data_IF_955670346660
#
_entry.id   IF_955670346660
#
_cell.length_a   1.000
_cell.length_b   1.000
_cell.length_c   1.000
_cell.angle_alpha   90.00
_cell.angle_beta   90.00
_cell.angle_gamma   90.00
#
_symmetry.space_group_name_H-M   'P 1'
#
loop_
_entity.id
_entity.type
_entity.pdbx_description
1 polymer ?
#
# COMPACT_ATOMS: atom_id res chain seq x y z
N UNK A 1 -54.18 -14.89 -22.92
CA UNK A 1 -53.30 -14.14 -22.93
C UNK A 1 -52.99 -13.72 -23.48
N UNK A 2 -52.67 -12.32 -23.84
CA UNK A 2 -52.36 -11.33 -24.81
C UNK A 2 -50.92 -11.70 -25.09
N UNK A 3 -50.22 -12.02 -26.01
CA UNK A 3 -49.24 -11.76 -26.65
C UNK A 3 -48.30 -10.48 -27.34
N UNK A 4 -47.33 -10.29 -26.09
CA UNK A 4 -46.91 -9.03 -27.15
C UNK A 4 -45.40 -8.88 -27.77
N UNK A 5 -46.14 -8.10 -28.92
CA UNK A 5 -44.65 -8.17 -29.92
C UNK A 5 -43.59 -7.92 -29.09
N UNK A 6 -42.27 -8.28 -30.12
CA UNK A 6 -41.16 -7.79 -29.51
C UNK A 6 -40.43 -6.67 -29.38
N UNK A 7 -41.13 -5.53 -29.99
CA UNK A 7 -40.66 -4.33 -30.06
C UNK A 7 -41.37 -3.64 -28.50
N UNK A 8 -42.46 -4.03 -28.20
CA UNK A 8 -43.48 -3.77 -27.14
C UNK A 8 -42.50 -4.53 -25.62
N UNK A 9 -42.08 -5.94 -26.29
CA UNK A 9 -41.11 -6.01 -24.92
C UNK A 9 -39.94 -5.21 -24.87
N UNK A 10 -39.30 -5.08 -25.73
CA UNK A 10 -38.21 -4.22 -26.06
C UNK A 10 -37.94 -3.03 -25.04
N UNK A 11 -38.91 -2.32 -25.59
CA UNK A 11 -39.40 -1.23 -24.95
C UNK A 11 -39.78 -1.09 -23.17
N UNK A 12 -40.15 -2.47 -22.60
CA UNK A 12 -40.79 -2.60 -21.04
C UNK A 12 -39.48 -3.14 -20.67
N UNK A 13 -38.49 -3.42 -21.07
CA UNK A 13 -37.65 -4.24 -20.47
C UNK A 13 -36.52 -3.55 -20.69
N UNK A 14 -35.92 -2.57 -21.51
CA UNK A 14 -35.07 -1.77 -21.95
C UNK A 14 -33.68 -2.55 -22.72
N UNK A 15 -34.52 -3.74 -22.89
CA UNK A 15 -33.18 -4.89 -24.39
C UNK A 15 -33.91 -4.46 -25.47
N UNK A 16 -32.39 -4.08 -26.48
CA UNK A 16 -32.89 -4.28 -27.59
C UNK A 16 -33.36 -5.31 -28.73
N UNK A 17 -34.37 -4.82 -29.39
CA UNK A 17 -34.81 -5.99 -29.89
C UNK A 17 -33.63 -6.98 -30.86
N UNK A 18 -32.23 -6.55 -31.17
CA UNK A 18 -31.39 -7.46 -31.70
C UNK A 18 -31.37 -8.82 -30.48
N UNK A 19 -31.21 -8.22 -29.12
CA UNK A 19 -30.57 -8.75 -28.02
C UNK A 19 -31.38 -10.03 -27.67
N UNK A 20 -33.10 -9.83 -28.05
CA UNK A 20 -34.26 -10.89 -27.67
C UNK A 20 -34.31 -11.76 -28.85
N UNK A 21 -33.75 -11.33 -30.40
CA UNK A 21 -33.65 -11.87 -31.35
C UNK A 21 -32.57 -13.14 -31.03
N UNK A 22 -31.25 -12.28 -30.36
CA UNK A 22 -29.43 -13.28 -30.22
C UNK A 22 -30.35 -14.42 -28.84
N UNK A 23 -31.67 -13.95 -28.12
CA UNK A 23 -31.94 -14.85 -26.82
C UNK A 23 -33.05 -15.89 -27.43
N UNK A 24 -33.81 -15.56 -28.47
CA UNK A 24 -34.71 -16.42 -28.89
C UNK A 24 -33.55 -17.82 -29.70
N UNK A 25 -32.77 -16.94 -30.51
CA UNK A 25 -32.03 -18.10 -31.34
C UNK A 25 -30.74 -19.28 -30.54
N UNK A 26 -30.30 -18.66 -29.48
CA UNK A 26 -29.58 -19.39 -28.48
C UNK A 26 -30.72 -20.31 -27.52
N UNK A 27 -31.88 -20.13 -27.81
CA UNK A 27 -32.73 -20.95 -26.93
C UNK A 27 -33.38 -20.57 -25.58
N UNK A 28 -32.53 -19.37 -25.14
CA UNK A 28 -32.61 -18.72 -23.86
C UNK A 28 -33.63 -17.94 -23.35
N UNK A 29 -34.37 -17.45 -24.38
CA UNK A 29 -35.90 -16.77 -24.56
C UNK A 29 -36.44 -17.12 -25.47
N UNK A 30 -37.44 -17.75 -25.38
CA UNK A 30 -37.86 -18.08 -26.69
C UNK A 30 -39.64 -17.99 -26.70
N UNK A 31 -39.69 -17.31 -27.80
CA UNK A 31 -41.20 -16.57 -27.84
C UNK A 31 -42.26 -18.01 -27.66
N UNK A 32 -43.37 -17.82 -26.93
CA UNK A 32 -44.10 -18.91 -26.79
C UNK A 32 -45.30 -18.97 -27.94
N UNK A 33 -45.49 -18.22 -28.64
CA UNK A 33 -45.90 -17.53 -29.84
C UNK A 33 -45.39 -16.97 -31.12
N UNK A 34 -46.05 -17.20 -32.36
CA UNK A 34 -45.37 -16.39 -33.36
C UNK A 34 -47.08 -15.79 -34.21
N UNK A 35 -47.19 -14.95 -34.73
CA UNK A 35 -48.28 -14.68 -36.11
C UNK A 35 -48.06 -15.38 -36.71
N UNK A 36 -49.66 -15.24 -37.75
CA UNK A 36 -50.04 -15.71 -38.74
C UNK A 36 -48.60 -15.79 -39.91
N UNK A 37 -48.10 -14.77 -39.71
CA UNK A 37 -46.91 -13.89 -40.45
C UNK A 37 -45.57 -14.05 -40.47
N UNK A 38 -45.58 -15.26 -39.43
CA UNK A 38 -44.27 -15.30 -38.48
C UNK A 38 -43.36 -14.33 -37.85
N UNK A 39 -44.12 -13.48 -37.43
CA UNK A 39 -43.82 -12.45 -36.18
C UNK A 39 -43.56 -13.10 -35.03
N UNK A 40 -42.60 -12.97 -34.02
CA UNK A 40 -42.09 -12.98 -32.62
C UNK A 40 -43.72 -12.79 -31.40
N UNK A 41 -44.02 -13.30 -30.36
CA UNK A 41 -45.23 -13.38 -30.02
C UNK A 41 -44.74 -13.27 -28.56
N UNK A 42 -44.19 -12.86 -27.27
CA UNK A 42 -43.95 -12.91 -26.02
C UNK A 42 -45.52 -12.79 -24.75
N UNK A 43 -45.84 -14.29 -24.62
CA UNK A 43 -46.64 -14.03 -23.59
C UNK A 43 -45.92 -13.47 -22.25
N UNK A 44 -46.53 -13.25 -21.09
CA UNK A 44 -46.74 -12.92 -20.01
C UNK A 44 -45.48 -13.65 -19.35
N UNK A 45 -45.52 -15.28 -19.33
CA UNK A 45 -44.23 -16.01 -18.47
C UNK A 45 -42.93 -15.69 -19.79
N UNK A 46 -43.19 -15.72 -20.85
CA UNK A 46 -41.64 -15.29 -21.56
C UNK A 46 -40.94 -14.22 -21.00
N UNK A 47 -42.01 -13.21 -20.70
CA UNK A 47 -41.48 -12.09 -20.33
C UNK A 47 -40.78 -12.61 -18.82
N UNK A 48 -41.69 -12.94 -18.05
CA UNK A 48 -40.91 -13.17 -16.70
C UNK A 48 -39.80 -14.21 -16.33
N UNK A 49 -39.56 -15.18 -18.05
CA UNK A 49 -38.46 -15.99 -18.25
C UNK A 49 -37.12 -14.54 -18.14
N UNK A 50 -37.36 -13.85 -19.32
CA UNK A 50 -36.45 -12.70 -19.40
C UNK A 50 -36.18 -11.93 -18.25
N UNK A 51 -37.31 -11.52 -17.54
CA UNK A 51 -36.67 -10.79 -16.48
C UNK A 51 -35.40 -11.51 -15.79
N UNK A 52 -35.65 -12.92 -15.20
CA UNK A 52 -34.91 -13.83 -14.50
C UNK A 52 -33.79 -13.52 -15.62
N UNK A 53 -33.46 -13.67 -16.68
CA UNK A 53 -32.33 -13.68 -17.52
C UNK A 53 -31.55 -12.12 -17.32
N UNK A 54 -32.44 -11.12 -16.77
CA UNK A 54 -31.51 -9.91 -17.18
C UNK A 54 -31.11 -9.49 -15.75
N UNK A 55 -31.35 -10.60 -14.69
CA UNK A 55 -31.05 -10.15 -13.39
C UNK A 55 -29.98 -11.18 -12.91
N UNK A 56 -30.06 -12.20 -13.30
CA UNK A 56 -28.59 -13.20 -13.45
C UNK A 56 -27.25 -12.52 -14.46
N UNK A 57 -27.95 -11.74 -15.37
CA UNK A 57 -27.06 -10.85 -16.44
C UNK A 57 -26.32 -9.48 -15.08
N UNK A 58 -27.26 -9.07 -14.80
CA UNK A 58 -26.43 -8.14 -13.45
C UNK A 58 -25.47 -8.29 -12.76
N UNK A 59 -25.19 -9.63 -12.09
CA UNK A 59 -24.73 -10.44 -11.71
C UNK A 59 -23.55 -10.88 -11.70
N UNK A 60 -23.15 -10.97 -13.40
CA UNK A 60 -22.14 -11.71 -14.19
C UNK A 60 -22.41 -12.85 -14.70
N UNK A 61 -23.69 -14.07 -14.76
CA UNK A 61 -23.54 -14.78 -14.96
C UNK A 61 -23.77 -14.84 -16.60
N UNK A 62 -23.06 -16.16 -16.87
CA UNK A 62 -22.85 -16.52 -18.85
C UNK A 62 -24.23 -16.58 -19.26
N UNK A 63 -24.65 -16.58 -20.41
CA UNK A 63 -25.84 -16.98 -20.95
C UNK A 63 -25.91 -18.40 -20.73
N UNK A 64 -25.03 -18.91 -21.04
CA UNK A 64 -25.36 -20.90 -21.10
C UNK A 64 -25.85 -21.27 -19.64
N UNK A 65 -24.81 -20.64 -18.69
CA UNK A 65 -24.75 -21.07 -17.18
C UNK A 65 -26.49 -20.02 -16.72
N UNK A 66 -27.24 -19.49 -17.60
CA UNK A 66 -28.53 -18.86 -16.79
C UNK A 66 -29.42 -19.47 -17.62
N UNK A 67 -29.04 -20.62 -19.02
CA UNK A 67 -30.00 -21.55 -19.52
C UNK A 67 -30.05 -22.20 -18.73
N UNK A 68 -28.93 -22.60 -18.44
CA UNK A 68 -28.88 -23.98 -17.60
C UNK A 68 -29.82 -24.03 -15.92
N UNK A 69 -29.34 -23.36 -15.49
CA UNK A 69 -30.06 -23.01 -14.33
C UNK A 69 -31.63 -22.69 -14.67
N UNK A 70 -32.49 -22.10 -15.58
CA UNK A 70 -33.54 -21.61 -15.84
C UNK A 70 -34.24 -22.82 -16.75
N UNK A 71 -33.90 -24.03 -17.21
CA UNK A 71 -34.31 -25.06 -17.98
C UNK A 71 -34.42 -26.17 -17.03
N UNK A 72 -33.58 -26.62 -15.43
CA UNK A 72 -33.58 -27.40 -14.87
C UNK A 72 -34.75 -27.23 -13.34
N UNK A 73 -35.97 -27.54 -13.49
CA UNK A 73 -36.98 -27.44 -12.36
C UNK A 73 -36.30 -27.47 -11.18
N UNK A 74 -35.09 -28.05 -11.01
CA UNK A 74 -34.47 -28.83 -9.58
C UNK A 74 -33.44 -27.79 -9.67
N UNK A 75 -33.02 -27.15 -10.30
CA UNK A 75 -31.94 -26.08 -9.48
C UNK A 75 -32.34 -24.95 -8.61
N UNK A 76 -31.15 -25.41 -7.69
CA UNK A 76 -31.19 -24.35 -6.35
C UNK A 76 -30.23 -23.24 -6.81
N UNK A 77 -30.80 -21.83 -7.22
CA UNK A 77 -30.68 -20.75 -7.78
C UNK A 77 -29.75 -20.39 -6.92
N UNK A 78 -30.93 -20.14 -5.59
CA UNK A 78 -29.63 -19.63 -3.97
C UNK A 78 -28.54 -19.99 -3.80
N UNK A 79 -28.30 -21.48 -4.10
CA UNK A 79 -27.18 -22.52 -3.65
C UNK A 79 -26.20 -22.46 -4.67
N UNK A 80 -26.75 -21.73 -5.79
CA UNK A 80 -25.74 -21.41 -7.09
C UNK A 80 -24.95 -20.03 -6.96
N UNK A 81 -25.85 -19.46 -6.39
CA UNK A 81 -25.31 -17.69 -6.08
C UNK A 81 -24.42 -17.61 -5.11
N UNK A 82 -25.02 -18.27 -3.89
CA UNK A 82 -24.05 -18.22 -2.66
C UNK A 82 -22.57 -19.10 -2.87
N UNK A 83 -22.31 -20.31 -3.59
CA UNK A 83 -21.16 -20.44 -4.21
C UNK A 83 -20.58 -19.66 -5.12
N UNK A 84 -21.16 -18.90 -6.21
CA UNK A 84 -20.28 -18.00 -6.34
C UNK A 84 -20.06 -17.01 -5.40
N UNK A 85 -20.63 -16.28 -4.91
CA UNK A 85 -20.45 -15.42 -3.61
C UNK A 85 -19.19 -15.95 -2.85
N UNK A 86 -18.82 -17.58 -2.34
CA UNK A 86 -17.96 -17.16 -1.50
C UNK A 86 -16.48 -17.73 -2.59
N UNK A 87 -16.97 -18.02 -3.70
CA UNK A 87 -15.50 -18.12 -4.58
C UNK A 87 -14.86 -16.64 -4.86
N UNK A 88 -15.79 -15.62 -5.05
CA UNK A 88 -15.61 -14.52 -5.50
C UNK A 88 -14.81 -13.71 -3.91
N UNK A 89 -15.39 -14.09 -2.46
CA UNK A 89 -14.66 -13.70 -1.22
C UNK A 89 -13.54 -14.18 -1.44
N UNK A 90 -12.88 -15.69 -1.63
CA UNK A 90 -11.94 -16.03 -1.62
C UNK A 90 -10.97 -15.36 -2.52
N UNK A 91 -11.53 -15.02 -3.56
CA UNK A 91 -10.58 -13.96 -4.98
C UNK A 91 -9.95 -12.95 -4.06
N UNK A 92 -11.49 -12.15 -3.76
CA UNK A 92 -10.78 -10.83 -2.94
C UNK A 92 -9.53 -10.92 -2.05
N UNK A 93 -9.86 -11.96 -0.94
CA UNK A 93 -9.00 -12.24 -0.11
C UNK A 93 -7.54 -12.90 -0.64
N UNK A 94 -7.14 -13.27 -1.95
CA UNK A 94 -5.99 -13.59 -2.52
C UNK A 94 -5.03 -12.18 -3.09
N UNK A 95 -6.00 -11.43 -3.55
CA UNK A 95 -6.07 -10.35 -3.94
C UNK A 95 -5.09 -9.27 -2.81
N UNK A 96 -6.27 -9.59 -1.84
CA UNK A 96 -5.55 -8.43 -0.67
C UNK A 96 -4.25 -8.69 -0.27
N UNK A 97 -4.04 -10.16 -0.14
CA UNK A 97 -2.64 -10.99 0.77
C UNK A 97 -1.92 -10.25 -0.55
N UNK A 98 -1.71 -10.09 -2.05
CA UNK A 98 -0.74 -9.99 -2.89
C UNK A 98 -0.81 -8.58 -2.84
N UNK A 99 -1.56 -7.48 -2.70
CA UNK A 99 -1.53 -6.20 -2.79
C UNK A 99 -0.57 -6.06 -1.44
N UNK A 100 -0.91 -6.70 0.30
CA UNK A 100 0.16 -6.80 1.19
C UNK A 100 1.57 -7.39 0.90
N UNK A 101 1.81 -7.98 0.68
CA UNK A 101 3.11 -7.88 -0.02
C UNK A 101 3.86 -7.82 -1.24
N UNK A 102 3.00 -7.18 -2.16
CA UNK A 102 3.74 -5.87 -2.82
C UNK A 102 4.12 -4.63 -2.13
N UNK A 103 3.12 -4.24 -1.45
CA UNK A 103 3.00 -2.99 -0.43
C UNK A 103 4.16 -3.20 0.68
N UNK A 104 4.67 -4.43 1.07
CA UNK A 104 6.12 -5.00 1.94
C UNK A 104 7.13 -5.01 1.33
N UNK A 105 6.98 -5.67 -0.07
CA UNK A 105 8.12 -5.60 -1.19
C UNK A 105 8.32 -3.93 -1.04
N UNK A 106 7.27 -3.37 -1.39
CA UNK A 106 7.41 -1.47 -2.27
C UNK A 106 8.82 -1.07 -1.16
N UNK A 107 8.04 -1.29 0.40
CA UNK A 107 8.90 -0.28 1.48
C UNK A 107 9.93 -0.97 1.67
N UNK A 108 10.22 -2.39 1.65
CA UNK A 108 11.31 -3.03 1.17
C UNK A 108 12.39 -2.19 0.63
N UNK A 109 12.19 -1.85 -0.44
CA UNK A 109 12.72 -1.18 -1.82
C UNK A 109 12.86 0.34 -1.29
N UNK A 110 11.78 0.82 -1.32
CA UNK A 110 11.80 2.46 -0.64
C UNK A 110 12.31 2.62 0.60
N UNK A 111 12.66 1.68 1.35
CA UNK A 111 13.83 1.76 2.58
C UNK A 111 15.21 2.29 1.88
N UNK A 112 15.50 2.02 0.41
CA UNK A 112 17.00 2.38 0.39
C UNK A 112 18.03 1.86 0.84
N UNK A 113 17.91 0.60 1.22
CA UNK A 113 18.75 0.02 1.93
C UNK A 113 18.56 -1.50 0.72
N UNK A 114 19.42 -1.84 -0.02
CA UNK A 114 19.61 -3.59 -0.58
C UNK A 114 20.16 -4.50 0.67
N UNK A 115 19.30 -4.43 1.51
CA UNK A 115 19.78 -6.01 2.93
C UNK A 115 18.53 -6.55 2.45
N UNK A 116 18.64 -8.03 2.57
CA UNK A 116 17.55 -8.67 3.01
C UNK A 116 16.72 -8.52 3.83
N UNK A 117 15.72 -9.20 4.65
CA UNK A 117 14.97 -8.73 6.15
C UNK A 117 15.86 -9.68 7.06
N UNK A 118 16.68 -10.47 6.67
CA UNK A 118 17.86 -11.22 7.55
C UNK A 118 18.58 -10.84 7.59
N UNK A 119 19.14 -9.90 6.79
CA UNK A 119 20.45 -8.89 7.13
C UNK A 119 20.02 -7.81 7.70
N UNK A 120 19.03 -7.14 7.44
CA UNK A 120 18.45 -6.07 8.40
C UNK A 120 18.42 -6.47 9.42
N UNK A 121 17.41 -7.24 10.23
CA UNK A 121 17.95 -7.83 11.88
C UNK A 121 19.33 -8.40 12.17
N UNK A 122 19.76 -8.66 11.44
CA UNK A 122 21.27 -9.61 11.79
C UNK A 122 21.87 -7.93 12.11
N UNK A 123 22.06 -6.79 11.49
CA UNK A 123 22.39 -5.51 11.25
C UNK A 123 21.99 -4.68 11.97
N UNK A 124 20.63 -4.47 12.08
CA UNK A 124 20.07 -3.28 13.15
C UNK A 124 18.91 -3.99 13.97
N UNK A 125 18.84 -5.15 14.02
CA UNK A 125 17.95 -5.62 14.98
C UNK A 125 16.30 -5.99 14.95
N UNK A 126 15.48 -5.84 15.71
CA UNK A 126 14.27 -6.09 15.04
C UNK A 126 13.94 -4.99 15.10
N UNK A 127 13.83 -3.14 15.94
CA UNK A 127 13.39 -2.49 16.44
C UNK A 127 13.96 -1.33 15.72
N UNK A 128 14.82 -1.40 14.58
CA UNK A 128 15.37 0.06 13.49
C UNK A 128 14.82 0.46 12.87
N UNK A 129 13.92 -1.01 12.21
CA UNK A 129 12.76 -0.09 10.73
C UNK A 129 11.49 -0.44 11.34
N UNK A 130 10.82 0.51 11.65
CA UNK A 130 9.44 0.71 12.10
C UNK A 130 8.70 0.99 10.64
N UNK A 131 8.02 0.33 10.02
CA UNK A 131 7.39 1.03 8.46
C UNK A 131 6.73 1.96 8.13
N UNK A 132 6.24 2.49 9.63
CA UNK A 132 6.01 3.90 9.71
C UNK A 132 6.90 4.96 9.14
N UNK A 133 8.02 5.09 9.85
CA UNK A 133 9.43 6.02 9.87
C UNK A 133 9.63 6.20 8.38
N UNK A 134 10.15 4.90 7.41
CA UNK A 134 10.37 5.30 5.92
C UNK A 134 8.92 5.81 5.10
N UNK A 135 7.40 5.88 5.21
CA UNK A 135 6.79 6.31 4.99
C UNK A 135 6.14 7.85 5.19
N UNK A 136 6.13 8.05 6.75
CA UNK A 136 6.23 9.39 7.16
C UNK A 136 7.27 9.92 7.03
N UNK A 137 8.88 9.44 6.25
CA UNK A 137 9.61 10.05 6.02
C UNK A 137 9.79 10.39 4.28
N UNK A 138 9.29 9.83 3.57
CA UNK A 138 9.05 9.99 1.89
C UNK A 138 7.99 11.08 2.57
N UNK A 139 6.59 11.27 3.06
CA UNK A 139 5.22 12.03 3.19
C UNK A 139 6.02 13.81 3.08
N UNK A 140 6.97 13.55 4.29
CA UNK A 140 7.58 14.95 4.78
C UNK A 140 8.54 15.45 3.68
N UNK A 141 9.66 14.65 3.23
CA UNK A 141 10.55 14.64 2.70
C UNK A 141 11.06 14.37 1.21
N UNK A 142 9.77 13.17 0.87
CA UNK A 142 10.02 12.76 -0.27
C UNK A 142 10.47 13.43 -1.59
N UNK A 143 10.02 14.65 -1.90
CA UNK A 143 10.31 15.48 -2.87
C UNK A 143 11.24 16.47 -2.90
N UNK A 144 12.24 16.37 -1.63
CA UNK A 144 13.46 16.99 -1.49
C UNK A 144 14.44 16.82 -2.60
N UNK A 145 15.51 17.27 -2.45
CA UNK A 145 16.93 16.61 -3.09
C UNK A 145 17.81 15.83 -1.85
N UNK A 146 17.50 16.02 -0.71
CA UNK A 146 18.05 15.31 0.05
C UNK A 146 17.70 13.92 0.84
N UNK A 147 16.57 13.55 0.21
CA UNK A 147 15.76 12.71 0.28
C UNK A 147 16.28 11.69 -1.10
N UNK A 148 16.02 12.02 -2.08
CA UNK A 148 16.62 11.30 -3.19
C UNK A 148 18.15 11.20 -3.50
N UNK A 149 19.12 12.12 -2.69
CA UNK A 149 20.32 11.71 -2.76
C UNK A 149 20.69 10.82 -1.71
N UNK A 150 19.55 10.26 -0.23
CA UNK A 150 20.03 9.47 0.58
C UNK A 150 19.92 8.20 -0.03
N UNK A 151 18.36 8.27 -1.30
CA UNK A 151 17.88 6.94 -1.72
C UNK A 151 19.31 6.69 -3.03
N UNK A 152 19.80 7.16 -3.40
CA UNK A 152 21.37 6.82 -4.17
C UNK A 152 22.66 6.40 -3.58
N UNK A 153 22.92 7.09 -2.35
CA UNK A 153 23.88 6.80 -1.54
C UNK A 153 23.40 5.57 -0.78
N UNK A 154 22.46 5.25 -0.56
CA UNK A 154 21.94 4.08 0.49
C UNK A 154 22.19 2.59 -0.62
N UNK A 155 21.24 3.49 -1.82
CA UNK A 155 21.22 2.08 -2.63
C UNK A 155 22.85 1.57 -3.51
N UNK A 156 23.33 2.21 -3.08
CA UNK A 156 24.99 1.89 -3.61
C UNK A 156 25.91 1.44 -2.29
N UNK A 157 25.51 1.20 -1.31
CA UNK A 157 25.80 0.74 0.34
C UNK A 157 25.64 -1.03 0.23
N UNK A 158 26.76 -1.82 0.18
CA UNK A 158 26.75 -3.09 0.68
C UNK A 158 27.05 -3.61 2.19
N UNK A 159 26.40 -4.82 1.98
CA UNK A 159 26.17 -5.47 3.63
C UNK A 159 27.11 -4.98 4.33
N UNK A 160 28.70 -5.02 4.49
CA UNK A 160 29.78 -4.46 4.48
C UNK A 160 29.63 -2.91 4.87
N UNK A 161 29.05 -2.67 4.13
CA UNK A 161 29.34 -0.92 4.40
C UNK A 161 27.72 -0.38 5.30
N UNK A 162 27.20 -1.15 5.41
CA UNK A 162 26.09 -1.30 6.48
C UNK A 162 26.46 -1.53 7.86
N UNK A 163 26.99 -2.87 7.86
CA UNK A 163 27.69 -3.43 9.18
C UNK A 163 28.88 -2.28 9.83
N UNK A 164 29.80 -1.57 9.18
CA UNK A 164 30.43 -0.42 9.14
C UNK A 164 29.87 1.09 9.74
N UNK A 165 28.90 1.15 8.42
CA UNK A 165 27.87 2.55 9.21
C UNK A 165 27.56 2.15 10.57
N UNK A 166 26.52 1.28 11.07
CA UNK A 166 26.31 1.12 12.34
C UNK A 166 27.36 0.97 13.25
N UNK A 167 28.46 0.85 13.05
CA UNK A 167 29.38 0.28 14.02
C UNK A 167 29.69 2.00 14.25
N UNK A 168 30.17 2.72 13.45
CA UNK A 168 30.83 4.00 13.66
C UNK A 168 29.40 4.82 14.31
N UNK A 169 28.02 4.78 14.13
CA UNK A 169 27.03 5.15 14.69
C UNK A 169 27.10 4.87 16.14
N UNK A 170 27.21 3.40 16.69
CA UNK A 170 26.96 3.00 17.77
C UNK A 170 28.27 3.84 18.57
N UNK A 171 29.68 3.64 18.26
CA UNK A 171 30.30 4.54 18.86
C UNK A 171 30.28 5.69 19.01
N UNK A 172 29.93 6.67 18.16
CA UNK A 172 29.66 7.99 18.03
C UNK A 172 28.76 7.87 19.29
N UNK A 173 27.77 7.29 19.68
CA UNK A 173 26.28 7.48 20.55
C UNK A 173 27.01 6.92 21.62
N UNK A 174 28.01 6.08 21.81
CA UNK A 174 28.62 5.94 23.13
C UNK A 174 29.53 6.80 23.30
N UNK A 175 30.25 7.98 22.55
CA UNK A 175 31.17 8.61 22.94
C UNK A 175 30.46 10.15 23.03
N UNK A 176 29.28 10.13 22.57
CA UNK A 176 28.47 11.46 23.38
C UNK A 176 27.59 11.30 24.73
N UNK A 177 27.90 10.10 25.00
CA UNK A 177 26.78 9.51 26.36
C UNK A 177 28.05 9.81 27.13
N UNK A 178 29.10 9.33 26.92
CA UNK A 178 30.35 9.57 28.11
C UNK A 178 30.72 10.82 28.17
N UNK A 179 30.97 12.14 26.95
CA UNK A 179 30.83 13.16 27.20
C UNK A 179 29.98 14.31 27.80
N UNK A 180 28.19 13.65 27.79
CA UNK A 180 27.30 14.23 28.35
C UNK A 180 27.67 13.84 30.00
N UNK A 181 28.00 12.36 30.41
CA UNK A 181 28.60 11.88 31.50
C UNK A 181 29.77 12.85 32.38
N UNK A 182 30.74 13.25 31.26
CA UNK A 182 31.59 14.09 31.55
C UNK A 182 31.21 15.61 31.56
N UNK A 183 30.59 15.79 31.69
CA UNK A 183 30.14 17.54 31.30
C UNK A 183 31.00 18.32 30.59
N UNK A 184 31.12 17.52 29.58
CA UNK A 184 32.11 18.39 27.87
C UNK A 184 30.86 19.63 28.00
N UNK A 185 31.36 20.82 27.75
CA UNK A 185 30.73 21.94 27.82
C UNK A 185 30.83 22.06 26.25
N UNK A 186 29.44 22.43 25.95
CA UNK A 186 29.28 23.01 24.49
C UNK A 186 29.85 24.30 24.11
N UNK A 187 30.72 24.35 22.85
CA UNK A 187 31.79 25.27 22.34
C UNK A 187 32.80 24.76 22.88
N UNK A 188 32.94 23.60 23.78
CA UNK A 188 34.77 23.28 23.66
C UNK A 188 34.81 22.36 22.68
N UNK A 189 36.65 22.14 22.33
CA UNK A 189 37.04 21.52 21.31
C UNK A 189 36.34 19.84 21.07
N UNK A 190 36.25 19.42 22.63
CA UNK A 190 35.66 18.00 22.50
C UNK A 190 34.79 18.22 21.95
N UNK A 191 33.60 19.02 22.29
CA UNK A 191 32.25 19.42 22.02
C UNK A 191 31.83 19.09 20.50
N UNK A 192 32.38 20.35 20.06
CA UNK A 192 33.11 20.87 18.53
C UNK A 192 33.56 19.47 17.62
N UNK A 193 33.89 18.40 18.51
CA UNK A 193 35.17 16.98 17.36
C UNK A 193 33.62 16.02 17.13
N UNK A 194 32.54 16.15 17.97
CA UNK A 194 31.66 15.48 18.21
C UNK A 194 30.08 15.54 17.45
N UNK A 195 29.89 17.00 17.50
CA UNK A 195 29.16 17.74 16.38
C UNK A 195 29.53 17.64 15.25
N UNK A 196 30.81 17.64 14.95
CA UNK A 196 31.18 17.26 13.65
C UNK A 196 30.82 16.17 13.14
N UNK A 197 31.93 14.71 13.97
CA UNK A 197 31.59 13.60 13.89
C UNK A 197 30.25 13.21 13.36
N UNK A 198 29.19 14.14 14.24
CA UNK A 198 27.81 13.61 14.12
C UNK A 198 27.34 14.50 12.71
N UNK A 199 27.70 15.27 12.05
CA UNK A 199 27.72 15.68 10.87
C UNK A 199 28.25 14.83 9.83
N UNK A 200 29.05 14.81 9.71
CA UNK A 200 29.75 13.74 8.90
C UNK A 200 29.10 12.31 8.61
N UNK A 201 28.35 12.14 10.42
CA UNK A 201 27.36 10.35 9.93
C UNK A 201 26.33 10.42 8.99
N UNK A 202 25.66 12.37 9.11
CA UNK A 202 24.67 12.14 7.91
C UNK A 202 24.87 12.17 6.59
N UNK A 203 25.79 13.14 6.15
CA UNK A 203 26.59 13.44 5.29
C UNK A 203 27.19 12.35 4.65
N UNK A 204 26.89 10.96 5.14
CA UNK A 204 27.01 9.56 3.97
C UNK A 204 25.56 9.64 3.47
N UNK A 205 24.33 10.28 3.65
CA UNK A 205 23.17 9.88 3.30
C UNK A 205 23.27 11.26 1.84
N UNK A 206 23.17 12.36 2.78
CA UNK A 206 23.01 13.34 1.56
C UNK A 206 23.68 14.98 2.20
N UNK A 207 23.99 15.71 1.80
CA UNK A 207 24.85 17.06 1.87
C UNK A 207 23.81 17.61 3.29
N UNK A 208 24.77 17.72 4.21
CA UNK A 208 24.09 18.28 5.26
C UNK A 208 25.18 19.43 5.76
N UNK A 209 24.55 20.93 5.54
CA UNK A 209 25.54 22.48 5.81
C UNK A 209 25.05 22.40 7.41
N UNK A 210 25.51 23.29 8.23
CA UNK A 210 25.52 23.59 9.49
C UNK A 210 24.08 23.36 9.58
N UNK A 211 23.41 24.04 9.19
CA UNK A 211 22.25 24.93 9.23
C UNK A 211 21.12 23.58 8.77
N UNK A 212 21.31 22.68 7.94
CA UNK A 212 20.76 21.47 7.99
C UNK A 212 20.68 20.44 9.37
N UNK A 213 21.79 20.46 9.81
CA UNK A 213 22.33 19.70 10.65
C UNK A 213 21.49 20.49 12.26
N UNK A 214 21.50 21.93 12.73
CA UNK A 214 20.62 22.80 13.52
C UNK A 214 19.66 22.03 13.16
N UNK A 215 18.48 22.52 11.82
CA UNK A 215 17.47 21.83 11.81
C UNK A 215 16.47 20.34 12.28
N UNK A 216 17.93 19.54 12.21
CA UNK A 216 17.68 18.15 12.18
C UNK A 216 17.88 17.76 13.85
N UNK A 217 18.74 18.86 14.64
CA UNK A 217 18.72 18.72 16.07
C UNK A 217 17.58 19.53 16.69
N UNK A 218 16.86 20.13 15.92
CA UNK A 218 15.23 20.95 16.65
C UNK A 218 14.92 19.60 16.51
N UNK A 219 14.48 18.97 15.49
CA UNK A 219 13.59 18.02 14.97
C UNK A 219 13.78 17.06 15.88
N UNK A 220 14.93 16.31 16.17
CA UNK A 220 15.09 15.23 17.05
C UNK A 220 14.60 15.30 18.49
N UNK A 221 14.25 16.82 19.17
CA UNK A 221 13.67 17.47 20.17
C UNK A 221 12.12 17.64 19.78
N UNK A 222 11.90 17.87 18.99
CA UNK A 222 10.25 18.24 18.65
C UNK A 222 9.65 16.26 18.67
N UNK A 223 10.45 15.85 18.39
CA UNK A 223 9.72 14.63 17.90
C UNK A 223 10.24 13.31 19.25
N UNK A 224 9.35 13.31 20.00
CA UNK A 224 9.48 11.74 21.26
C UNK A 224 10.24 10.80 20.96
N UNK A 225 9.69 10.01 19.35
CA UNK A 225 10.71 9.23 19.07
C UNK A 225 12.08 9.35 18.93
N UNK A 226 12.62 10.33 18.31
CA UNK A 226 14.09 10.70 17.49
C UNK A 226 14.63 10.99 19.32
N UNK A 227 14.19 11.93 20.26
CA UNK A 227 14.29 12.00 21.12
C UNK A 227 14.66 10.61 22.31
N UNK A 228 13.91 9.35 21.92
CA UNK A 228 13.79 8.48 22.70
C UNK A 228 15.02 7.60 22.13
N UNK A 229 15.74 7.94 20.71
CA UNK A 229 16.53 6.97 20.25
C UNK A 229 17.65 7.33 20.94
N UNK A 230 18.05 8.85 21.05
CA UNK A 230 19.30 9.33 21.84
C UNK A 230 19.29 8.84 23.91
N UNK A 231 17.83 8.94 23.68
CA UNK A 231 17.90 9.34 25.37
C UNK A 231 18.09 7.73 26.05
N UNK A 232 17.58 6.75 25.49
CA UNK A 232 17.71 5.18 25.23
C UNK A 232 19.49 4.64 25.89
N UNK A 233 20.37 5.25 25.40
CA UNK A 233 21.80 5.12 25.38
C UNK A 233 22.39 5.88 27.10
N UNK A 234 21.45 7.31 27.04
CA UNK A 234 21.67 8.11 28.07
C UNK A 234 20.67 9.41 28.43
N UNK A 235 20.11 8.90 29.39
CA UNK A 235 18.98 10.12 29.68
C UNK A 235 19.46 11.57 29.40
N UNK A 236 18.55 12.27 28.43
CA UNK A 236 18.93 13.98 28.00
C UNK A 236 19.86 13.91 26.89
N UNK A 237 20.02 12.55 26.50
CA UNK A 237 21.39 13.18 25.28
C UNK A 237 21.28 13.69 23.87
N UNK A 238 19.89 13.98 23.93
CA UNK A 238 19.10 14.24 22.76
C UNK A 238 19.38 15.59 23.09
N UNK A 239 19.40 16.22 24.15
CA UNK A 239 18.98 17.79 24.27
C UNK A 239 20.63 18.07 24.49
N UNK A 240 21.37 17.33 25.07
CA UNK A 240 23.17 17.43 25.26
C UNK A 240 23.55 17.45 23.33
N UNK A 241 23.39 16.76 22.41
CA UNK A 241 23.82 16.56 20.99
C UNK A 241 22.88 18.00 20.52
N UNK A 242 21.62 18.58 20.94
CA UNK A 242 21.89 19.14 20.07
C UNK A 242 22.52 20.92 20.84
N UNK A 243 22.53 20.58 21.88
CA UNK A 243 23.40 22.07 22.91
C UNK A 243 24.53 22.30 22.39
N UNK A 244 25.38 21.04 21.87
CA UNK A 244 26.52 20.80 21.30
C UNK A 244 26.63 21.33 19.71
N UNK A 245 25.80 21.51 19.28
CA UNK A 245 25.51 21.48 17.83
C UNK A 245 25.04 23.06 17.17
N UNK A 246 24.19 23.31 18.56
CA UNK A 246 23.67 25.09 18.34
C UNK A 246 25.18 26.01 19.06
N UNK A 247 25.87 25.35 20.06
CA UNK A 247 26.89 25.92 20.11
C UNK A 247 28.21 26.31 19.35
N UNK A 248 28.02 24.98 18.30
CA UNK A 248 29.22 24.89 17.16
C UNK A 248 28.54 26.07 16.17
N UNK A 249 27.41 26.10 15.50
CA UNK A 249 26.95 26.52 14.77
C UNK A 249 26.48 28.63 14.52
N UNK A 250 26.99 28.81 15.98
CA UNK A 250 26.59 29.84 16.88
C UNK A 250 25.08 30.48 16.16
N UNK A 251 24.53 30.32 17.57
CA UNK A 251 23.31 30.85 17.88
C UNK A 251 23.05 32.43 17.18
#
# INVERSE_FOLDING_TARGET
MEARTVGTVAKMTGVSVRTLHHYDHIGLVVPSARTAAGYRRYTDADVERLHLVLVYRSVGLALEQIRTLLDDPAADVLAHLQRQLELLHEHADRVGHTIKAVEELMDAHRSGIQLTAAEQVEIFGTTAFGDEYAREAEERWGDGDAWKQSQRRAAAYTKQDWIEIKADNDALLADLAAAKRAAVAPGSPEADRLAERHRASIERFYDCDDRMQMCLADMYLADERFTRYYDDVEPGLAQYLHDIIAARTGG
#
